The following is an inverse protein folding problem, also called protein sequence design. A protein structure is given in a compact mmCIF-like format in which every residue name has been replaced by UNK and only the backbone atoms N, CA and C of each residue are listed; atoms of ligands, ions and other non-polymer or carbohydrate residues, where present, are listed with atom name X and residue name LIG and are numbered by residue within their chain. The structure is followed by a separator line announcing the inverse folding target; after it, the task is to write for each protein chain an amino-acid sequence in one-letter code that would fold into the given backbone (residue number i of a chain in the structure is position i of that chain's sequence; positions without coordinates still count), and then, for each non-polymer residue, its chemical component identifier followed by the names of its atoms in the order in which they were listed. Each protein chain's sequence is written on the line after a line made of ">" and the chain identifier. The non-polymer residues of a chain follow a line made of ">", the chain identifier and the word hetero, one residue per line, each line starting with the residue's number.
data_IF_871537524417
#
_entry.id   IF_871537524417
#
_cell.length_a   1.000
_cell.length_b   1.000
_cell.length_c   1.000
_cell.angle_alpha   90.00
_cell.angle_beta   90.00
_cell.angle_gamma   90.00
#
_symmetry.space_group_name_H-M   'P 1'
#
loop_
_entity.id
_entity.type
_entity.pdbx_description
1 polymer ?
#
# COMPACT_ATOMS: atom_id res chain seq x y z
N UNK A 1 20.26 -0.85 -7.95
CA UNK A 1 19.12 0.48 -7.42
C UNK A 1 17.87 -0.54 -7.20
N UNK A 2 17.25 -0.40 -6.17
CA UNK A 2 16.16 -0.99 -6.21
C UNK A 2 15.06 -0.10 -5.42
N UNK A 3 13.47 0.26 -6.00
CA UNK A 3 13.03 1.35 -5.56
C UNK A 3 11.63 1.05 -6.21
N UNK A 4 10.85 1.18 -5.38
CA UNK A 4 9.56 0.90 -6.04
C UNK A 4 8.51 1.95 -5.60
N UNK A 5 7.72 2.42 -6.10
CA UNK A 5 6.25 2.91 -5.97
C UNK A 5 5.44 2.95 -6.47
N UNK A 6 4.34 2.64 -5.93
CA UNK A 6 2.88 2.49 -6.52
C UNK A 6 2.09 3.09 -5.82
N UNK A 7 0.96 3.61 -6.29
CA UNK A 7 -0.66 4.13 -5.61
C UNK A 7 -1.71 3.39 -6.27
N UNK A 8 -2.38 2.74 -5.18
CA UNK A 8 -3.52 1.80 -5.32
C UNK A 8 -4.67 1.84 -4.00
N UNK A 9 -5.67 0.92 -4.08
CA UNK A 9 -6.25 0.68 -3.40
C UNK A 9 -6.22 -0.74 -2.55
N UNK A 10 -6.00 -0.84 -1.06
CA UNK A 10 -6.27 -2.05 -0.37
C UNK A 10 -7.36 -2.97 -0.92
N UNK A 11 -6.76 -4.04 -1.18
CA UNK A 11 -7.95 -4.67 -0.86
C UNK A 11 -8.86 -5.75 -0.02
N UNK A 12 -8.52 -5.52 1.51
CA UNK A 12 -8.58 -6.48 2.24
C UNK A 12 -8.13 -5.05 3.36
N UNK A 13 -8.94 -5.38 4.63
CA UNK A 13 -8.32 -4.83 6.25
C UNK A 13 -6.65 -5.64 6.00
N UNK A 14 -6.08 -4.16 6.08
CA UNK A 14 -4.67 -5.15 6.71
C UNK A 14 -4.75 -5.45 8.00
N UNK A 15 -4.11 -6.95 8.25
CA UNK A 15 -3.53 -7.24 9.40
C UNK A 15 -2.32 -6.82 10.54
N UNK A 16 -1.85 -6.91 11.82
CA UNK A 16 -1.00 -6.62 12.18
C UNK A 16 -0.95 -7.94 12.83
N UNK A 17 0.48 -8.86 12.56
CA UNK A 17 0.56 -10.11 12.94
C UNK A 17 2.20 -9.96 13.85
N UNK A 18 2.75 -10.61 14.60
CA UNK A 18 4.21 -10.60 15.52
C UNK A 18 4.94 -11.68 14.85
N UNK A 19 5.81 -11.90 14.45
CA UNK A 19 6.62 -12.62 14.54
C UNK A 19 7.22 -13.18 16.08
N UNK A 20 8.06 -14.60 15.97
CA UNK A 20 8.43 -14.98 16.98
C UNK A 20 9.74 -14.08 17.67
N UNK A 21 10.36 -12.88 17.55
CA UNK A 21 11.20 -12.30 17.74
C UNK A 21 10.35 -11.04 18.68
N UNK A 22 9.22 -10.90 18.09
CA UNK A 22 8.67 -9.72 18.59
C UNK A 22 8.11 -8.71 17.52
N UNK A 23 8.85 -8.79 16.44
CA UNK A 23 8.50 -7.67 15.51
C UNK A 23 7.01 -7.70 15.02
N UNK A 24 6.56 -6.73 14.80
CA UNK A 24 5.15 -6.51 14.40
C UNK A 24 5.67 -6.51 12.61
N UNK A 25 4.54 -7.01 11.96
CA UNK A 25 4.65 -7.42 10.42
C UNK A 25 2.95 -7.46 10.00
N UNK A 26 2.91 -6.64 8.89
CA UNK A 26 1.64 -6.55 8.31
C UNK A 26 1.32 -6.62 6.73
N UNK A 27 0.80 -7.85 6.41
CA UNK A 27 1.09 -8.27 4.68
C UNK A 27 -0.27 -7.81 4.30
N UNK A 28 -0.15 -6.98 2.82
CA UNK A 28 -1.22 -6.74 2.54
C UNK A 28 -0.97 -6.50 0.84
N UNK A 29 -2.28 -6.57 0.47
CA UNK A 29 -2.30 -6.13 -0.97
C UNK A 29 -2.92 -5.04 -1.95
N UNK A 30 -2.37 -4.57 -2.84
CA UNK A 30 -2.66 -3.02 -3.18
C UNK A 30 -2.87 -3.53 -4.83
N UNK A 31 -4.19 -3.38 -4.81
CA UNK A 31 -4.40 -3.23 -6.50
C UNK A 31 -4.18 -1.87 -7.00
N UNK A 32 -3.73 -1.99 -8.42
CA UNK A 32 -3.08 -0.32 -9.27
C UNK A 32 -3.92 -0.91 -10.33
N UNK A 33 -4.93 0.22 -10.44
CA UNK A 33 -5.19 0.36 -11.92
C UNK A 33 -4.78 1.15 -12.57
N UNK A 34 -4.81 0.50 -13.99
CA UNK A 34 -4.05 1.59 -15.05
C UNK A 34 -5.05 0.99 -16.29
N UNK A 35 -5.54 2.51 -16.78
CA UNK A 35 -6.03 2.55 -18.01
C UNK A 35 -4.96 3.19 -19.40
N UNK A 36 -5.40 2.17 -20.49
CA UNK A 36 -4.46 2.10 -21.10
C UNK A 36 -5.14 1.61 -22.92
N UNK A 37 -5.04 2.67 -23.68
CA UNK A 37 -5.94 2.62 -24.73
C UNK A 37 -7.20 1.75 -24.61
N UNK A 38 -7.79 2.65 -23.69
CA UNK A 38 -9.61 2.48 -23.97
C UNK A 38 -9.80 0.68 -22.88
N UNK A 39 -8.50 0.37 -22.88
CA UNK A 39 -8.27 -1.31 -21.64
C UNK A 39 -7.97 -0.56 -20.10
N UNK A 40 -8.67 -1.13 -19.47
CA UNK A 40 -8.18 -1.02 -17.77
C UNK A 40 -7.91 -2.51 -17.61
N UNK A 41 -6.71 -1.94 -16.89
CA UNK A 41 -5.44 -3.18 -15.99
C UNK A 41 -5.31 -3.15 -15.13
N UNK A 42 -5.87 -4.53 -14.10
CA UNK A 42 -5.77 -4.14 -12.55
C UNK A 42 -4.41 -5.40 -12.24
N UNK A 43 -3.67 -4.90 -11.37
CA UNK A 43 -2.07 -5.54 -10.84
C UNK A 43 -2.46 -5.53 -9.52
N UNK A 44 -2.30 -6.34 -9.05
CA UNK A 44 -2.62 -6.67 -7.45
C UNK A 44 -0.80 -7.15 -7.08
N UNK A 45 -0.47 -6.38 -5.86
CA UNK A 45 0.50 -6.00 -5.67
C UNK A 45 1.20 -6.45 -4.59
N UNK A 46 1.83 -7.24 -3.78
CA UNK A 46 1.53 -7.91 -2.40
C UNK A 46 3.21 -7.49 -1.92
N UNK A 47 2.66 -6.60 -0.85
CA UNK A 47 3.32 -6.01 0.30
C UNK A 47 3.75 -6.35 1.62
N UNK A 48 4.53 -6.08 2.28
CA UNK A 48 5.24 -6.19 3.60
C UNK A 48 5.53 -4.52 4.05
N UNK A 49 4.78 -4.61 5.56
CA UNK A 49 5.74 -3.43 6.23
C UNK A 49 5.57 -4.31 7.32
N UNK A 50 7.35 -3.57 8.28
CA UNK A 50 7.48 -3.99 9.40
C UNK A 50 7.22 -2.64 10.50
N UNK A 51 6.59 -3.35 11.92
CA UNK A 51 7.26 -2.15 12.74
C UNK A 51 6.59 -1.02 12.83
N UNK A 52 6.83 -0.03 13.14
CA UNK A 52 5.97 1.30 13.22
C UNK A 52 5.09 1.47 11.73
N UNK A 53 5.87 1.20 10.39
CA UNK A 53 5.26 1.48 9.55
C UNK A 53 3.93 0.10 9.47
N UNK A 54 4.28 -0.97 9.91
CA UNK A 54 3.19 -1.69 10.22
C UNK A 54 2.23 -1.37 11.01
N UNK A 55 2.35 -1.13 12.00
CA UNK A 55 1.38 -0.13 13.11
C UNK A 55 0.59 0.95 12.76
N UNK A 56 1.07 1.67 11.76
CA UNK A 56 0.87 2.24 10.96
C UNK A 56 -0.19 2.72 10.35
N UNK A 57 -0.21 1.59 9.09
CA UNK A 57 -0.71 0.86 8.00
C UNK A 57 -2.21 -0.04 9.04
N UNK A 58 -1.75 -0.74 9.73
CA UNK A 58 -3.38 -1.64 10.32
C UNK A 58 -3.79 -0.12 11.34
N UNK A 59 -3.59 0.92 11.39
CA UNK A 59 -4.38 1.84 12.39
C UNK A 59 -5.10 2.92 11.39
N UNK A 60 -4.20 3.11 10.36
CA UNK A 60 -5.11 4.04 9.34
C UNK A 60 -5.63 3.61 8.34
N UNK A 61 -5.36 2.48 7.87
CA UNK A 61 -5.98 2.17 6.83
C UNK A 61 -6.84 1.24 6.62
N UNK A 62 -7.95 1.01 5.70
CA UNK A 62 -8.72 -0.14 5.76
C UNK A 62 -8.96 -0.70 4.29
N UNK A 63 -9.77 -1.64 4.03
CA UNK A 63 -10.67 -2.20 2.93
C UNK A 63 -10.88 -1.18 1.95
N UNK A 64 -10.46 -0.69 1.01
CA UNK A 64 -10.81 0.06 0.05
C UNK A 64 -10.45 1.21 -0.15
N UNK A 65 -9.16 1.91 0.92
CA UNK A 65 -8.83 3.01 1.11
C UNK A 65 -7.69 3.41 0.10
N UNK A 66 -7.40 4.29 -0.46
CA UNK A 66 -6.13 4.48 -1.44
C UNK A 66 -5.19 4.85 -0.97
N UNK A 67 -3.82 3.59 -0.85
CA UNK A 67 -2.79 3.86 -0.45
C UNK A 67 -1.54 4.40 -1.51
N UNK A 68 -0.52 4.88 -1.07
CA UNK A 68 0.95 5.37 -1.96
C UNK A 68 1.90 4.63 -0.71
N UNK A 69 2.76 3.51 -1.73
CA UNK A 69 4.09 2.86 -1.29
C UNK A 69 4.77 3.19 -1.36
N UNK A 70 5.82 3.39 -0.85
CA UNK A 70 7.47 3.38 -1.55
C UNK A 70 8.30 2.59 -0.59
N UNK A 71 8.98 1.26 -1.40
CA UNK A 71 10.07 0.47 -0.78
C UNK A 71 10.92 0.08 -1.89
N UNK A 72 11.21 -1.66 -1.40
CA UNK A 72 12.16 -2.12 -2.30
C UNK A 72 11.35 -3.62 -2.49
N UNK A 73 11.78 -3.90 -3.63
CA UNK A 73 11.58 -5.16 -4.14
C UNK A 73 12.20 -6.51 -3.35
N UNK A 74 11.70 -7.30 -2.65
CA UNK A 74 12.14 -8.46 -1.96
C UNK A 74 11.64 -9.95 -2.54
N UNK A 75 12.49 -10.77 -2.72
CA UNK A 75 11.99 -11.93 -3.12
C UNK A 75 12.16 -12.91 -1.99
N UNK A 76 11.15 -13.94 -1.63
CA UNK A 76 11.80 -14.86 -0.65
C UNK A 76 11.12 -16.24 -1.44
N UNK A 77 12.27 -17.18 -0.50
CA UNK A 77 11.70 -18.85 -1.20
C UNK A 77 11.98 -19.48 -0.08
N UNK A 78 10.63 -20.18 -0.24
CA UNK A 78 10.57 -21.32 0.30
C UNK A 78 10.10 -22.89 0.20
N UNK A 79 10.30 -23.71 0.77
CA UNK A 79 9.64 -24.91 0.45
C UNK A 79 8.15 -25.45 0.17
N UNK A 80 7.74 -25.54 -0.74
CA UNK A 80 6.23 -26.05 -1.45
C UNK A 80 5.97 -27.39 -1.35
N UNK A 81 4.64 -27.47 -1.58
CA UNK A 81 4.42 -29.16 -1.47
C UNK A 81 5.49 -29.76 -2.95
N UNK A 82 4.93 -28.52 -4.01
CA UNK A 82 5.76 -29.40 -5.31
C UNK A 82 7.34 -28.75 -5.31
N UNK A 83 7.77 -28.62 -4.58
CA UNK A 83 9.02 -27.90 -4.56
C UNK A 83 9.22 -26.30 -4.14
N UNK A 84 10.39 -25.76 -4.84
CA UNK A 84 10.46 -24.81 -4.05
C UNK A 84 9.65 -23.40 -4.94
N UNK A 85 9.05 -22.43 -4.04
CA UNK A 85 8.18 -21.58 -4.34
C UNK A 85 8.89 -20.47 -4.34
N UNK A 86 8.71 -19.24 -5.24
CA UNK A 86 9.69 -17.99 -4.97
C UNK A 86 8.35 -16.55 -4.98
N UNK A 87 8.14 -16.10 -3.89
CA UNK A 87 7.63 -14.98 -3.99
C UNK A 87 8.17 -13.56 -4.01
N UNK A 88 7.75 -12.21 -4.98
CA UNK A 88 8.30 -11.28 -4.98
C UNK A 88 7.27 -10.43 -4.19
N UNK A 89 7.26 -9.17 -3.88
CA UNK A 89 6.73 -8.66 -2.74
C UNK A 89 7.34 -7.32 -2.83
N UNK A 90 6.91 -6.29 -2.53
CA UNK A 90 7.69 -5.01 -2.31
C UNK A 90 7.38 -4.62 -0.49
N UNK A 91 8.43 -4.66 0.26
CA UNK A 91 8.85 -4.60 1.51
C UNK A 91 8.79 -3.21 1.67
N UNK A 92 8.07 -2.26 2.40
CA UNK A 92 6.95 -1.23 2.64
C UNK A 92 7.98 -0.40 3.50
N UNK A 93 8.72 1.08 3.10
CA UNK A 93 9.57 1.67 3.71
C UNK A 93 8.95 2.75 4.07
N UNK A 94 7.67 3.50 3.25
CA UNK A 94 7.33 4.45 3.96
C UNK A 94 6.25 4.18 3.22
N UNK A 95 4.42 5.20 3.78
CA UNK A 95 3.46 5.12 2.91
C UNK A 95 2.83 6.93 3.25
N UNK A 96 1.80 6.70 2.42
CA UNK A 96 1.39 7.92 1.88
C UNK A 96 -0.18 7.83 2.22
N UNK A 97 -0.73 8.74 2.92
CA UNK A 97 -2.00 9.01 3.05
C UNK A 97 -2.57 9.67 1.72
N UNK A 98 -3.62 8.90 0.78
CA UNK A 98 -4.47 9.15 -0.09
C UNK A 98 -5.62 9.49 -0.53
N UNK A 99 -6.51 9.07 1.18
CA UNK A 99 -8.03 9.46 0.77
C UNK A 99 -8.57 10.73 0.45
N UNK A 100 -9.52 10.08 -0.28
CA UNK A 100 -9.59 11.75 -0.74
C UNK A 100 -10.79 12.20 0.12
N UNK A 101 -11.76 12.83 0.95
CA UNK A 101 -12.02 13.44 1.51
C UNK A 101 -13.02 13.71 1.13
N UNK A 102 -13.09 13.10 0.73
CA UNK A 102 -13.91 12.90 0.41
C UNK A 102 -14.69 13.67 0.36
N UNK A 103 -14.58 13.41 0.17
CA UNK A 103 -15.35 13.89 0.11
C UNK A 103 -15.18 14.79 0.85
N UNK A 104 -15.16 14.86 0.58
CA UNK A 104 -15.70 15.89 1.05
C UNK A 104 -14.92 16.59 0.59
N UNK A 105 -15.34 16.15 0.37
CA UNK A 105 -15.35 17.04 0.04
C UNK A 105 -15.80 18.23 0.13
N UNK A 106 -16.00 18.34 -0.19
CA UNK A 106 -16.00 18.73 0.14
C UNK A 106 -15.47 19.33 0.34
N UNK A 107 -15.32 19.81 0.18
CA UNK A 107 -15.65 20.20 0.77
C UNK A 107 -15.37 21.21 0.60
N UNK A 108 -14.87 21.47 0.58
CA UNK A 108 -14.39 21.77 0.76
C UNK A 108 -14.16 22.25 0.61
N UNK A 109 -14.35 22.87 0.10
CA UNK A 109 -13.93 23.03 0.68
C UNK A 109 -12.93 23.40 0.41
N UNK A 110 -12.78 23.77 -0.16
CA UNK A 110 -12.29 24.38 0.19
C UNK A 110 -11.29 24.52 -0.34
N UNK A 111 -11.71 24.28 -0.35
CA UNK A 111 -11.04 25.23 -0.50
C UNK A 111 -9.73 24.97 -0.80
N UNK A 112 -9.83 25.18 -0.74
CA UNK A 112 -9.22 24.60 -1.17
C UNK A 112 -8.16 25.62 -0.58
N UNK A 113 -7.94 25.47 -1.47
CA UNK A 113 -7.47 25.51 -1.42
C UNK A 113 -6.85 25.05 -1.16
N UNK A 114 -6.36 25.62 -1.60
CA UNK A 114 -6.22 25.11 -1.06
C UNK A 114 -5.11 24.60 -1.52
N UNK A 115 -4.93 24.92 -1.69
CA UNK A 115 -4.05 24.89 -2.04
C UNK A 115 -3.41 25.19 -1.73
N UNK A 116 -2.81 25.19 -2.04
CA UNK A 116 -2.34 24.34 -2.17
C UNK A 116 -1.71 24.56 -1.69
N UNK A 117 -1.47 25.05 -1.37
CA UNK A 117 -1.07 24.31 -0.89
C UNK A 117 -1.63 23.85 -0.77
N UNK A 118 -1.61 24.06 -0.54
CA UNK A 118 -1.54 22.39 0.28
C UNK A 118 -1.31 21.53 -0.75
N UNK A 119 -1.41 21.82 -1.45
CA UNK A 119 -1.28 20.66 -1.87
C UNK A 119 -0.12 20.26 -2.44
N UNK A 120 0.43 20.26 -2.81
CA UNK A 120 1.66 19.51 -2.60
C UNK A 120 1.97 18.57 -3.45
N UNK A 121 2.01 18.48 -4.43
CA UNK A 121 2.13 17.46 -4.66
C UNK A 121 2.71 17.53 -5.54
#
# INVERSE_FOLDING_TARGET
>A
MNSVAIVGNLTADPELKHTDSGSAVCSFTVAVNEKYGGKENTYWIDCVAWNKTAELITQYFHKGNRIGVEGKLTTRTWEGRNGKVKSTEVNVSNVTFLNERTERREETERPIEISDDDIPF
#
